data_IF_538845622559
#
_entry.id   IF_538845622559
#
_cell.length_a   1.000
_cell.length_b   1.000
_cell.length_c   1.000
_cell.angle_alpha   90.00
_cell.angle_beta   90.00
_cell.angle_gamma   90.00
#
_symmetry.space_group_name_H-M   'P 1'
#
loop_
_entity.id
_entity.type
_entity.pdbx_description
1 polymer ?
#
# COMPACT_ATOMS: atom_id res chain seq x y z
N UNK A 1 18.60 13.86 16.53
CA UNK A 1 17.67 14.35 17.12
C UNK A 1 19.00 15.50 17.75
N UNK A 2 18.94 17.11 17.62
CA UNK A 2 20.04 17.72 17.81
C UNK A 2 20.07 17.65 19.65
N UNK A 3 21.37 18.36 20.27
CA UNK A 3 21.19 17.71 21.27
C UNK A 3 20.73 19.13 22.20
N UNK A 4 20.51 20.30 21.35
CA UNK A 4 18.97 21.44 22.50
C UNK A 4 17.68 21.18 22.03
N UNK A 5 17.34 20.65 21.28
CA UNK A 5 15.86 19.80 21.43
C UNK A 5 15.29 18.52 22.56
N UNK A 6 16.70 18.07 23.08
CA UNK A 6 16.10 17.26 23.80
C UNK A 6 16.44 18.22 25.39
N UNK A 7 17.40 19.05 25.36
CA UNK A 7 17.42 19.66 26.74
C UNK A 7 16.25 20.88 27.07
N UNK A 8 15.49 21.28 25.79
CA UNK A 8 14.57 21.94 25.71
C UNK A 8 13.40 21.45 26.24
N UNK A 9 13.19 20.02 25.47
CA UNK A 9 12.23 18.85 25.92
C UNK A 9 12.25 18.23 27.23
N UNK A 10 13.62 18.47 28.10
CA UNK A 10 13.59 18.18 29.55
C UNK A 10 13.26 19.17 30.53
N UNK A 11 13.32 20.27 29.80
CA UNK A 11 12.65 21.50 30.65
C UNK A 11 11.15 21.13 30.36
N UNK A 12 10.34 20.98 29.42
CA UNK A 12 8.92 21.34 29.54
C UNK A 12 8.36 20.19 30.01
N UNK A 13 8.70 19.31 31.29
CA UNK A 13 8.26 18.14 32.23
C UNK A 13 6.65 18.10 31.59
N UNK A 14 6.90 17.32 30.56
CA UNK A 14 5.58 16.49 29.85
C UNK A 14 4.51 17.72 29.57
N UNK A 15 4.39 18.84 29.82
CA UNK A 15 3.54 20.21 29.50
C UNK A 15 3.06 20.09 27.63
N UNK A 16 2.29 19.65 27.43
CA UNK A 16 2.28 19.62 26.20
C UNK A 16 1.92 20.77 25.01
N UNK A 17 2.09 22.12 26.03
CA UNK A 17 1.79 23.59 24.76
C UNK A 17 3.79 23.66 24.69
N UNK A 18 4.43 23.11 26.21
CA UNK A 18 5.94 23.64 25.76
C UNK A 18 6.41 22.92 25.04
N UNK A 19 6.08 21.34 25.12
CA UNK A 19 6.80 20.47 24.17
C UNK A 19 6.07 20.98 22.70
N UNK A 20 4.97 21.09 22.36
CA UNK A 20 4.78 21.60 21.17
C UNK A 20 5.55 23.20 20.24
N UNK A 21 5.72 23.73 21.39
CA UNK A 21 6.75 25.09 20.84
C UNK A 21 7.75 24.88 20.60
N UNK A 22 8.76 23.96 21.31
CA UNK A 22 10.06 23.01 21.46
C UNK A 22 9.92 22.88 19.52
N UNK A 23 8.88 21.94 19.27
CA UNK A 23 8.83 21.61 18.01
C UNK A 23 9.15 22.29 16.79
N UNK A 24 7.75 23.34 17.32
CA UNK A 24 7.94 24.27 16.20
C UNK A 24 8.99 25.29 16.10
N UNK A 25 9.37 25.63 17.12
CA UNK A 25 10.76 26.24 17.06
C UNK A 25 12.38 25.94 16.79
N UNK A 26 11.86 24.58 16.35
CA UNK A 26 13.25 23.69 15.96
C UNK A 26 12.71 22.86 14.68
N UNK A 27 11.49 23.69 13.90
CA UNK A 27 11.05 22.91 12.39
C UNK A 27 12.51 23.31 11.41
N UNK A 28 13.19 23.95 11.82
CA UNK A 28 14.65 23.88 10.11
C UNK A 28 15.40 23.08 10.46
N UNK A 29 15.14 22.34 11.55
CA UNK A 29 16.20 20.82 12.13
C UNK A 29 15.82 20.04 11.84
N UNK A 30 14.60 19.77 11.61
CA UNK A 30 13.06 18.72 10.68
C UNK A 30 13.73 18.92 9.05
N UNK A 31 14.38 19.80 8.56
CA UNK A 31 14.69 19.77 7.23
C UNK A 31 15.79 18.37 6.54
N UNK A 32 16.64 18.19 7.43
CA UNK A 32 17.42 17.18 7.86
C UNK A 32 16.84 15.98 7.47
N UNK A 33 15.49 15.83 8.49
CA UNK A 33 14.40 14.21 8.23
C UNK A 33 14.74 14.32 6.77
N UNK A 34 14.07 15.02 6.11
CA UNK A 34 13.55 15.03 4.47
C UNK A 34 14.66 14.63 4.14
N UNK A 35 15.96 15.14 4.07
CA UNK A 35 17.30 14.13 3.39
C UNK A 35 17.28 12.82 3.93
N UNK A 36 17.09 12.94 5.13
CA UNK A 36 17.79 11.70 6.19
C UNK A 36 16.41 10.65 5.38
N UNK A 37 15.22 10.62 5.34
CA UNK A 37 14.49 9.65 5.07
C UNK A 37 14.59 9.80 3.50
N UNK A 38 14.91 10.80 2.36
CA UNK A 38 14.91 10.40 0.80
C UNK A 38 16.16 9.67 0.94
N UNK A 39 17.26 9.72 1.53
CA UNK A 39 18.75 8.70 1.91
C UNK A 39 18.30 7.63 2.40
N UNK A 40 17.36 6.91 3.10
CA UNK A 40 16.84 5.69 4.17
C UNK A 40 16.82 4.73 3.30
N UNK A 41 15.98 4.50 2.25
CA UNK A 41 16.55 3.02 0.94
C UNK A 41 17.79 2.91 1.02
N UNK A 42 18.53 4.13 0.13
CA UNK A 42 20.05 3.55 0.24
C UNK A 42 21.24 3.39 1.36
N UNK A 43 20.83 3.60 2.10
CA UNK A 43 21.30 3.92 4.02
C UNK A 43 21.02 2.38 3.76
N UNK A 44 19.52 1.78 3.77
CA UNK A 44 19.21 0.51 4.54
C UNK A 44 19.88 -0.72 3.52
N UNK A 45 19.90 -0.34 2.11
CA UNK A 45 20.59 -1.04 1.33
C UNK A 45 21.96 -1.52 1.88
N UNK A 46 22.91 -0.01 1.95
CA UNK A 46 24.50 -0.30 2.06
C UNK A 46 24.34 -0.70 3.48
N UNK A 47 23.78 -0.50 4.58
CA UNK A 47 23.82 -1.02 5.79
C UNK A 47 23.60 -2.74 5.63
N UNK A 48 22.49 -3.34 4.94
CA UNK A 48 22.22 -4.62 4.75
C UNK A 48 23.39 -5.39 3.75
N UNK A 49 24.30 -4.90 3.06
CA UNK A 49 25.49 -5.46 2.31
C UNK A 49 26.55 -5.31 3.40
N UNK A 50 26.51 -4.51 4.66
CA UNK A 50 27.39 -4.37 5.41
C UNK A 50 27.08 -5.54 6.58
N UNK A 51 26.23 -5.90 6.91
CA UNK A 51 25.43 -6.32 7.88
C UNK A 51 25.65 -7.71 7.26
N UNK A 52 25.70 -7.91 6.52
CA UNK A 52 26.02 -9.38 5.21
C UNK A 52 27.54 -9.88 5.13
N UNK A 53 28.71 -8.74 5.88
CA UNK A 53 30.09 -8.97 5.69
C UNK A 53 30.31 -9.54 7.23
N UNK A 54 31.01 -10.93 7.68
CA UNK A 54 30.81 -11.58 8.69
C UNK A 54 32.07 -10.66 9.86
N UNK A 55 32.87 -9.85 9.88
CA UNK A 55 33.69 -8.85 9.99
C UNK A 55 32.84 -7.90 10.80
N UNK A 56 32.10 -6.37 9.81
CA UNK A 56 31.42 -5.75 10.11
C UNK A 56 30.05 -6.20 11.30
N UNK A 57 29.29 -7.40 11.11
CA UNK A 57 28.27 -8.11 11.28
C UNK A 57 28.86 -8.40 13.05
N UNK A 58 29.61 -8.54 13.18
CA UNK A 58 31.00 -8.85 14.22
C UNK A 58 30.85 -7.55 15.31
N UNK A 59 31.66 -6.39 14.65
CA UNK A 59 31.70 -5.14 15.26
C UNK A 59 30.90 -4.51 15.57
N UNK A 60 29.56 -4.81 14.67
CA UNK A 60 27.81 -3.78 14.93
C UNK A 60 27.35 -4.62 16.07
N UNK A 61 27.46 -5.87 16.60
CA UNK A 61 27.03 -6.90 17.91
C UNK A 61 27.62 -6.61 18.80
N UNK A 62 29.13 -6.37 19.20
CA UNK A 62 30.04 -5.84 19.55
C UNK A 62 29.64 -4.16 20.29
N UNK A 63 29.43 -3.17 19.72
CA UNK A 63 29.06 -2.09 20.02
C UNK A 63 27.69 -2.19 20.15
N UNK A 64 26.58 -2.85 20.08
CA UNK A 64 25.06 -3.19 20.49
C UNK A 64 25.48 -3.52 21.63
N UNK A 65 26.31 -4.59 22.14
CA UNK A 65 26.10 -5.12 23.31
C UNK A 65 26.95 -4.15 24.51
N UNK A 66 28.05 -3.07 23.70
CA UNK A 66 29.06 -2.33 24.98
C UNK A 66 27.82 -1.07 25.03
N UNK A 67 26.82 -0.52 24.08
CA UNK A 67 26.16 0.40 24.53
C UNK A 67 24.58 -0.23 24.97
N UNK A 68 24.20 -1.61 25.10
CA UNK A 68 23.19 -2.08 26.05
C UNK A 68 21.49 -1.83 24.84
N UNK A 69 22.18 -2.05 23.75
CA UNK A 69 21.25 -1.60 22.88
C UNK A 69 20.21 -2.93 22.46
N UNK A 70 19.21 -3.38 22.89
CA UNK A 70 18.12 -4.74 22.67
C UNK A 70 17.60 -5.00 21.41
N UNK A 71 17.92 -4.13 20.33
CA UNK A 71 17.55 -4.60 19.00
C UNK A 71 18.38 -4.15 17.74
N UNK A 72 18.26 -4.63 16.62
CA UNK A 72 19.18 -4.27 15.57
C UNK A 72 19.29 -2.98 15.28
N UNK A 73 20.44 -2.28 14.84
CA UNK A 73 21.06 -1.11 14.68
C UNK A 73 19.77 -0.49 13.35
N UNK A 74 19.75 -1.13 12.90
CA UNK A 74 18.50 -0.86 11.71
C UNK A 74 16.98 -0.95 12.42
N UNK A 75 16.49 -1.51 13.40
CA UNK A 75 15.32 -0.92 14.46
C UNK A 75 14.94 0.56 14.82
N UNK A 76 16.51 1.21 15.14
CA UNK A 76 16.72 2.26 15.38
C UNK A 76 16.93 3.33 14.80
N UNK A 77 17.07 2.94 13.51
CA UNK A 77 16.68 4.20 12.29
C UNK A 77 15.21 4.17 11.93
N UNK A 78 14.47 3.46 12.38
CA UNK A 78 13.27 3.31 12.21
C UNK A 78 12.45 4.09 13.43
N UNK A 79 11.61 5.51 13.29
CA UNK A 79 10.78 5.54 13.89
C UNK A 79 10.94 6.97 14.55
N UNK A 80 9.98 8.02 14.80
CA UNK A 80 9.38 8.92 15.94
C UNK A 80 7.88 8.40 15.96
N UNK A 81 7.42 8.11 16.94
CA UNK A 81 5.90 7.81 17.51
C UNK A 81 5.42 8.85 18.45
N UNK A 82 5.15 9.21 18.52
CA UNK A 82 4.44 10.45 19.44
C UNK A 82 2.74 11.41 18.12
N UNK A 83 1.64 11.11 18.52
CA UNK A 83 1.19 11.76 19.57
C UNK A 83 -0.17 11.02 19.46
N UNK A 84 -0.88 10.54 20.01
CA UNK A 84 -2.80 10.15 20.02
C UNK A 84 -3.29 10.61 21.23
N UNK A 85 -2.61 11.29 21.61
CA UNK A 85 -3.21 12.05 22.68
C UNK A 85 -3.23 13.38 23.18
N UNK A 86 -4.51 14.47 23.73
CA UNK A 86 -4.25 15.69 23.48
C UNK A 86 -4.44 16.41 21.90
N UNK A 87 -5.88 16.96 21.76
CA UNK A 87 -6.17 17.74 20.70
C UNK A 87 -6.10 19.35 21.13
N UNK A 88 -4.69 19.55 20.58
CA UNK A 88 -4.70 21.81 20.69
C UNK A 88 -4.67 22.09 19.52
N UNK A 89 -5.15 23.36 18.62
CA UNK A 89 -4.63 23.78 18.00
C UNK A 89 -3.50 24.16 16.93
N UNK A 90 -2.49 23.76 17.70
CA UNK A 90 -1.28 23.29 17.28
C UNK A 90 -0.98 21.78 16.70
N UNK A 91 -1.55 21.05 17.70
CA UNK A 91 -1.37 19.69 17.29
C UNK A 91 -1.82 19.32 16.12
N UNK A 92 -2.83 19.85 15.84
CA UNK A 92 -3.77 19.73 14.86
C UNK A 92 -2.68 19.99 13.50
N UNK A 93 -2.18 21.28 13.56
CA UNK A 93 -1.30 22.10 12.54
C UNK A 93 -0.06 20.79 12.31
N UNK A 94 0.66 20.58 13.20
CA UNK A 94 1.81 19.54 13.15
C UNK A 94 1.22 18.14 12.32
N UNK A 95 -0.07 17.24 13.35
CA UNK A 95 -0.52 16.66 12.53
C UNK A 95 -0.85 16.77 10.85
N UNK A 96 -1.46 17.65 10.32
CA UNK A 96 -1.80 18.46 9.10
C UNK A 96 -0.38 17.88 8.36
N UNK A 97 0.69 19.13 8.65
CA UNK A 97 2.14 18.65 7.94
C UNK A 97 2.36 17.73 7.88
N UNK A 98 2.63 16.19 8.85
CA UNK A 98 3.13 15.38 8.56
C UNK A 98 2.28 14.00 7.99
N UNK A 99 1.00 14.21 8.26
CA UNK A 99 0.09 13.66 7.87
C UNK A 99 0.20 14.20 5.74
N UNK A 100 0.07 15.52 5.33
CA UNK A 100 0.56 15.91 4.14
C UNK A 100 1.73 15.45 3.61
N UNK A 101 2.89 14.57 4.22
CA UNK A 101 4.08 14.43 4.17
C UNK A 101 3.54 12.93 3.78
N UNK A 102 2.91 12.10 4.32
CA UNK A 102 2.81 10.77 3.98
C UNK A 102 1.99 10.55 3.23
N UNK A 103 0.63 11.37 3.01
CA UNK A 103 0.05 11.81 1.51
C UNK A 103 0.78 11.71 0.31
N UNK A 104 1.81 12.79 0.37
CA UNK A 104 3.16 12.83 -0.71
C UNK A 104 3.62 11.48 -1.04
N UNK A 105 4.09 11.08 0.58
CA UNK A 105 4.99 9.43 -0.22
C UNK A 105 4.04 8.93 -0.59
N UNK A 106 2.63 8.25 -0.23
CA UNK A 106 1.71 8.04 -0.88
C UNK A 106 1.78 7.71 -2.45
N UNK A 107 1.07 9.06 -2.39
CA UNK A 107 0.97 9.84 -4.19
C UNK A 107 2.13 9.26 -5.22
N UNK A 108 3.42 9.59 -4.07
CA UNK A 108 4.62 9.38 -5.53
C UNK A 108 4.69 7.74 -5.44
N UNK A 109 4.95 6.84 -4.55
CA UNK A 109 4.62 5.27 -4.60
C UNK A 109 3.65 4.81 -5.64
N UNK A 110 2.25 5.36 -5.31
CA UNK A 110 1.20 4.87 -6.42
C UNK A 110 1.44 5.30 -7.58
N UNK A 111 2.15 6.32 -8.17
CA UNK A 111 2.37 6.54 -9.09
C UNK A 111 3.63 5.81 -9.82
N UNK A 112 4.27 5.41 -8.98
CA UNK A 112 5.21 4.80 -9.32
C UNK A 112 4.81 3.39 -9.68
N UNK A 113 4.13 2.64 -9.02
CA UNK A 113 3.35 1.50 -9.01
C UNK A 113 2.44 1.43 -10.33
N UNK A 114 1.78 2.62 -10.70
CA UNK A 114 1.19 2.93 -12.00
C UNK A 114 2.02 2.59 -13.08
N UNK A 115 2.97 3.32 -13.23
CA UNK A 115 4.03 3.34 -14.34
C UNK A 115 4.28 2.30 -14.45
N UNK A 116 5.03 1.49 -13.35
CA UNK A 116 5.82 0.40 -13.56
C UNK A 116 4.60 -0.96 -14.32
N UNK A 117 3.58 -1.25 -14.02
CA UNK A 117 2.42 -2.16 -14.78
C UNK A 117 2.21 -1.58 -16.40
N UNK A 118 2.02 -0.18 -16.28
CA UNK A 118 2.05 0.25 -17.82
C UNK A 118 2.89 0.20 -18.62
N UNK A 119 3.88 0.12 -17.80
CA UNK A 119 5.49 -0.28 -18.95
C UNK A 119 5.95 -1.81 -18.97
N UNK A 120 5.02 -2.79 -17.96
CA UNK A 120 5.77 -4.13 -18.51
C UNK A 120 4.02 -4.77 -19.65
N UNK A 121 2.58 -3.58 -19.63
CA UNK A 121 1.32 -3.89 -20.24
C UNK A 121 1.57 -4.31 -21.71
N UNK A 122 1.85 -5.41 -22.36
CA UNK A 122 1.49 -5.62 -23.60
C UNK A 122 0.28 -5.70 -24.26
N UNK A 123 0.19 -4.63 -25.58
CA UNK A 123 -1.37 -4.93 -26.00
C UNK A 123 -2.48 -4.38 -25.05
N UNK A 124 -2.08 -3.68 -24.33
CA UNK A 124 -3.16 -2.68 -23.95
C UNK A 124 -3.37 -1.54 -24.55
N UNK A 125 -4.35 -1.17 -25.08
CA UNK A 125 -4.91 0.24 -26.71
C UNK A 125 -5.92 0.96 -25.70
N UNK A 126 -5.95 0.79 -23.86
CA UNK A 126 -7.14 1.98 -23.48
C UNK A 126 -6.58 3.29 -23.17
N UNK A 127 -6.74 4.03 -22.53
CA UNK A 127 -6.48 5.07 -21.86
C UNK A 127 -5.00 4.79 -21.10
N UNK A 128 -4.19 5.48 -20.35
CA UNK A 128 -3.08 5.53 -19.13
C UNK A 128 -3.34 4.53 -17.93
N UNK A 129 -3.05 3.65 -17.47
CA UNK A 129 -3.68 3.07 -16.29
C UNK A 129 -4.26 4.16 -14.84
N UNK A 130 -3.30 5.22 -14.46
CA UNK A 130 -3.86 5.93 -13.53
C UNK A 130 -4.92 6.63 -13.81
N UNK A 131 -5.59 7.10 -15.26
CA UNK A 131 -6.87 7.40 -15.68
C UNK A 131 -7.95 6.50 -14.95
N UNK A 132 -7.83 5.09 -14.73
CA UNK A 132 -9.23 4.59 -13.68
C UNK A 132 -9.02 4.53 -12.32
N UNK A 133 -8.05 5.19 -11.94
CA UNK A 133 -7.83 5.41 -10.03
C UNK A 133 -6.80 4.61 -9.12
N UNK A 134 -6.43 4.71 -8.09
CA UNK A 134 -6.32 3.78 -7.42
C UNK A 134 -5.75 2.50 -7.47
N UNK A 135 -4.70 1.62 -7.54
CA UNK A 135 -4.68 -0.27 -7.68
C UNK A 135 -5.21 -0.31 -6.04
N UNK A 136 -6.37 -0.63 -6.11
CA UNK A 136 -6.77 -1.38 -4.98
C UNK A 136 -6.39 -2.71 -4.11
N UNK A 137 -5.91 -3.37 -5.12
CA UNK A 137 -5.30 -4.94 -5.25
C UNK A 137 -4.88 -5.81 -5.98
N UNK A 138 -3.89 -6.56 -6.35
CA UNK A 138 -3.01 -7.21 -6.92
C UNK A 138 -3.09 -8.29 -6.12
N UNK A 139 -3.39 -9.73 -7.75
CA UNK A 139 -3.75 -11.43 -7.06
C UNK A 139 -3.66 -12.28 -8.32
N UNK A 140 -3.15 -13.60 -8.00
CA UNK A 140 -3.02 -14.34 -9.38
C UNK A 140 -4.38 -15.25 -9.01
N UNK A 141 -5.13 -15.66 -10.29
CA UNK A 141 -6.03 -16.37 -10.75
C UNK A 141 -6.51 -17.36 -11.28
N UNK A 142 -6.65 -18.56 -11.22
CA UNK A 142 -6.73 -19.47 -12.48
C UNK A 142 -7.95 -18.87 -12.92
N UNK A 143 -8.26 -18.60 -14.38
CA UNK A 143 -9.11 -18.50 -14.58
C UNK A 143 -10.42 -19.51 -15.84
N UNK A 144 -11.38 -19.60 -15.58
CA UNK A 144 -12.34 -20.55 -16.55
C UNK A 144 -12.19 -20.31 -17.80
N UNK A 145 -11.59 -21.29 -18.75
CA UNK A 145 -11.75 -21.38 -20.01
C UNK A 145 -9.93 -20.49 -20.43
N UNK A 146 -9.29 -20.03 -19.78
CA UNK A 146 -8.09 -20.06 -20.20
C UNK A 146 -7.32 -21.04 -19.48
N UNK A 147 -5.60 -20.66 -20.54
CA UNK A 147 -4.50 -21.61 -20.15
C UNK A 147 -3.81 -20.83 -19.19
N UNK A 148 -3.24 -21.61 -17.84
CA UNK A 148 -2.67 -20.56 -17.52
C UNK A 148 -3.22 -20.01 -16.13
N UNK A 149 -2.38 -19.81 -15.21
CA UNK A 149 -2.63 -18.13 -13.92
C UNK A 149 -2.68 -17.26 -14.74
N UNK A 150 -3.68 -16.31 -14.57
CA UNK A 150 -3.95 -14.94 -14.51
C UNK A 150 -3.31 -13.95 -13.53
N UNK A 151 -2.84 -12.98 -13.66
CA UNK A 151 -2.92 -11.90 -12.54
C UNK A 151 -3.50 -10.78 -13.14
N UNK A 152 -4.00 -10.57 -11.98
CA UNK A 152 -5.28 -9.76 -12.15
C UNK A 152 -4.97 -8.23 -11.20
N UNK A 153 -5.37 -6.67 -11.68
CA UNK A 153 -5.37 -5.65 -11.11
C UNK A 153 -6.61 -5.03 -10.51
N UNK A 154 -7.15 -4.56 -9.60
CA UNK A 154 -8.58 -3.85 -9.19
C UNK A 154 -7.67 -2.77 -9.13
N UNK A 155 -8.14 -1.49 -9.95
CA UNK A 155 -8.08 -0.35 -9.23
C UNK A 155 -9.22 -0.12 -9.51
N UNK A 156 -9.72 1.30 -8.97
CA UNK A 156 -11.17 1.87 -8.14
C UNK A 156 -12.26 2.06 -9.38
N UNK A 157 -11.49 1.74 -10.80
CA UNK A 157 -12.41 1.62 -11.92
C UNK A 157 -12.36 0.74 -12.61
N UNK A 158 -11.76 0.16 -12.64
CA UNK A 158 -10.97 -1.20 -13.39
C UNK A 158 -11.40 -2.22 -12.83
N UNK A 159 -11.30 -3.69 -12.98
CA UNK A 159 -10.79 -5.16 -12.90
C UNK A 159 -9.90 -5.34 -14.50
N UNK A 160 -8.35 -5.35 -14.05
CA UNK A 160 -8.11 -5.84 -15.35
C UNK A 160 -7.22 -6.97 -15.02
N UNK A 161 -7.19 -7.48 -16.11
CA UNK A 161 -6.67 -8.89 -16.20
C UNK A 161 -5.39 -8.98 -17.21
N UNK A 162 -4.14 -9.84 -16.90
CA UNK A 162 -3.29 -9.87 -17.74
C UNK A 162 -2.82 -11.13 -17.52
N UNK A 163 -1.82 -11.94 -18.54
CA UNK A 163 -1.22 -12.91 -18.48
C UNK A 163 0.45 -12.89 -18.52
N UNK A 164 0.90 -13.20 -17.32
CA UNK A 164 2.55 -13.24 -17.17
C UNK A 164 3.21 -14.11 -17.88
N UNK A 165 4.27 -13.51 -19.17
CA UNK A 165 4.94 -13.93 -19.99
C UNK A 165 6.81 -14.16 -19.25
N UNK A 166 7.58 -14.92 -20.25
CA UNK A 166 8.59 -14.58 -19.76
C UNK A 166 9.32 -12.95 -19.63
N UNK A 167 10.30 -12.70 -18.91
CA UNK A 167 10.54 -11.45 -18.63
C UNK A 167 9.99 -10.54 -17.64
N UNK A 168 8.86 -11.41 -16.86
CA UNK A 168 7.81 -10.58 -16.20
C UNK A 168 7.42 -9.37 -17.39
N UNK A 169 6.75 -9.49 -18.30
CA UNK A 169 5.87 -8.91 -19.53
C UNK A 169 4.63 -9.05 -19.20
N UNK A 170 3.26 -8.34 -18.79
CA UNK A 170 2.21 -8.60 -18.67
C UNK A 170 1.72 -8.56 -20.20
N UNK A 171 0.69 -9.58 -20.52
CA UNK A 171 0.04 -9.82 -21.47
C UNK A 171 -1.65 -9.46 -21.20
N UNK A 172 -1.70 -8.15 -22.06
CA UNK A 172 -3.06 -8.14 -21.99
C UNK A 172 -4.31 -8.87 -21.88
N UNK A 173 -5.36 -9.24 -21.26
CA UNK A 173 -6.24 -10.27 -21.74
C UNK A 173 -7.63 -10.17 -21.75
N UNK A 174 -8.24 -9.45 -20.88
CA UNK A 174 -9.66 -8.54 -20.57
C UNK A 174 -9.64 -7.40 -19.43
N UNK A 175 -10.56 -6.65 -19.81
CA UNK A 175 -10.97 -5.62 -18.16
C UNK A 175 -12.73 -5.03 -17.76
N UNK A 176 -12.87 -5.51 -16.88
CA UNK A 176 -14.47 -5.45 -16.94
C UNK A 176 -14.22 -4.16 -15.91
N UNK A 177 -14.95 -2.72 -16.43
CA UNK A 177 -14.87 -1.93 -15.45
C UNK A 177 -15.96 -1.39 -14.44
N UNK A 178 -15.71 -1.21 -13.19
CA UNK A 178 -16.08 -1.26 -12.10
C UNK A 178 -17.11 -1.32 -12.04
N UNK A 179 -17.81 0.30 -12.27
CA UNK A 179 -19.42 1.00 -12.26
C UNK A 179 -19.94 0.10 -13.27
N UNK A 180 -19.67 -1.22 -13.90
CA UNK A 180 -20.72 -2.05 -15.19
C UNK A 180 -20.10 -3.46 -14.83
N UNK A 181 -19.99 -3.70 -13.55
CA UNK A 181 -19.98 -5.52 -12.98
C UNK A 181 -20.54 -5.63 -11.79
N UNK A 182 -21.07 -6.69 -11.97
CA UNK A 182 -22.09 -7.82 -10.78
C UNK A 182 -21.32 -8.68 -10.43
N UNK A 183 -21.16 -9.34 -9.31
CA UNK A 183 -20.16 -10.07 -8.67
C UNK A 183 -20.83 -11.67 -8.11
N UNK A 184 -20.84 -12.43 -8.10
CA UNK A 184 -21.41 -13.98 -7.33
C UNK A 184 -20.66 -14.29 -7.06
N UNK A 185 -20.54 -14.35 -5.53
CA UNK A 185 -19.88 -15.33 -4.54
C UNK A 185 -19.52 -16.75 -4.30
N UNK A 186 -20.98 -17.20 -4.84
CA UNK A 186 -20.75 -18.70 -4.07
C UNK A 186 -21.52 -19.35 -6.08
N UNK A 187 -20.60 -20.29 -5.98
CA UNK A 187 -21.14 -20.84 -7.08
C UNK A 187 -20.62 -22.23 -6.49
N UNK A 188 -22.19 -23.41 -6.59
CA UNK A 188 -22.27 -24.37 -6.40
C UNK A 188 -20.56 -25.51 -6.73
N UNK A 189 -20.72 -26.47 -6.22
CA UNK A 189 -19.26 -27.29 -6.42
C UNK A 189 -17.97 -26.93 -6.73
N UNK A 190 -17.86 -25.49 -6.54
CA UNK A 190 -16.54 -24.23 -6.32
C UNK A 190 -16.44 -23.27 -5.62
N UNK A 191 -15.83 -23.85 -4.09
CA UNK A 191 -15.85 -22.99 -3.28
C UNK A 191 -14.81 -22.67 -2.91
N UNK A 192 -14.18 -21.75 -4.21
CA UNK A 192 -12.73 -21.03 -3.79
C UNK A 192 -13.25 -20.62 -5.37
N UNK A 193 -14.04 -20.43 -5.96
CA UNK A 193 -14.22 -19.60 -7.43
C UNK A 193 -15.55 -18.51 -6.67
N UNK A 194 -15.79 -17.42 -7.75
CA UNK A 194 -16.59 -16.57 -7.89
C UNK A 194 -16.58 -15.76 -9.43
N UNK A 195 -17.59 -14.85 -9.76
CA UNK A 195 -17.96 -14.41 -10.68
C UNK A 195 -17.91 -12.94 -10.97
N UNK A 196 -17.01 -12.45 -11.90
CA UNK A 196 -17.15 -11.06 -11.49
C UNK A 196 -18.13 -11.23 -13.36
N UNK A 197 -19.36 -10.68 -13.86
CA UNK A 197 -20.06 -10.05 -15.03
C UNK A 197 -20.42 -9.00 -15.26
N UNK A 198 -19.81 -8.23 -16.74
CA UNK A 198 -20.09 -7.23 -16.83
C UNK A 198 -21.74 -7.17 -17.19
N UNK A 199 -22.48 -5.66 -16.64
CA UNK A 199 -24.23 -5.94 -17.40
C UNK A 199 -24.18 -5.93 -18.69
N UNK A 200 -23.83 -5.14 -19.14
CA UNK A 200 -24.00 -4.93 -20.71
C UNK A 200 -23.38 -6.31 -21.59
N UNK A 201 -22.87 -6.66 -21.16
CA UNK A 201 -21.87 -8.35 -21.82
C UNK A 201 -21.65 -9.33 -21.04
N UNK A 202 -22.50 -10.06 -20.28
CA UNK A 202 -22.94 -11.33 -19.19
C UNK A 202 -22.03 -11.98 -20.14
N UNK A 203 -22.23 -12.10 -21.39
CA UNK A 203 -21.20 -13.20 -21.97
C UNK A 203 -19.65 -13.59 -21.62
N UNK A 204 -19.25 -12.44 -21.64
CA UNK A 204 -17.80 -11.66 -20.93
C UNK A 204 -17.67 -11.67 -19.70
N UNK A 205 -18.42 -12.71 -19.11
CA UNK A 205 -18.37 -12.77 -17.42
C UNK A 205 -16.48 -13.71 -16.85
N UNK A 206 -15.98 -13.24 -16.11
CA UNK A 206 -14.88 -13.82 -15.20
C UNK A 206 -15.24 -14.51 -14.45
N UNK A 207 -14.95 -16.04 -14.40
CA UNK A 207 -14.95 -16.72 -13.43
C UNK A 207 -13.51 -17.04 -12.40
N UNK A 208 -13.31 -16.49 -11.69
CA UNK A 208 -11.79 -16.45 -10.97
C UNK A 208 -11.67 -16.35 -9.64
N UNK A 209 -10.80 -18.10 -9.67
CA UNK A 209 -10.34 -19.29 -9.07
C UNK A 209 -9.34 -18.61 -8.02
N UNK A 210 -9.75 -18.73 -6.69
CA UNK A 210 -8.90 -18.19 -5.93
C UNK A 210 -7.66 -19.60 -5.20
N UNK A 211 -6.64 -18.71 -4.64
CA UNK A 211 -6.08 -20.01 -4.38
C UNK A 211 -5.89 -20.71 -2.87
N UNK A 212 -6.84 -19.44 -2.10
CA UNK A 212 -7.63 -19.93 -1.16
C UNK A 212 -8.97 -19.34 -0.44
N UNK A 213 -10.03 -20.29 -0.02
CA UNK A 213 -10.91 -18.73 1.21
C UNK A 213 -10.42 -18.13 1.54
N UNK A 214 -8.96 -17.51 2.09
CA UNK A 214 -9.43 -16.40 2.71
C UNK A 214 -8.87 -15.47 1.80
N UNK A 215 -8.34 -16.13 0.52
CA UNK A 215 -7.94 -14.97 -0.67
C UNK A 215 -9.13 -14.79 -1.65
N UNK A 216 -10.08 -15.73 -1.66
CA UNK A 216 -11.44 -15.42 -2.24
C UNK A 216 -11.80 -13.98 -1.52
N UNK A 217 -12.17 -14.58 -0.06
CA UNK A 217 -12.77 -13.59 0.63
C UNK A 217 -12.35 -12.28 0.80
N UNK A 218 -11.02 -11.96 0.72
CA UNK A 218 -10.57 -10.49 0.82
C UNK A 218 -10.84 -9.90 -0.83
N UNK A 219 -10.62 -11.26 -1.75
CA UNK A 219 -11.02 -10.25 -3.50
C UNK A 219 -12.69 -9.51 -3.36
N UNK A 220 -13.59 -10.72 -2.87
CA UNK A 220 -15.03 -10.55 -2.98
C UNK A 220 -15.37 -8.86 -2.08
N UNK A 221 -14.18 -8.91 -0.64
CA UNK A 221 -14.83 -7.76 0.05
C UNK A 221 -14.51 -6.54 -0.81
N UNK A 222 -13.14 -6.51 -1.56
CA UNK A 222 -12.40 -5.60 -2.35
C UNK A 222 -13.56 -5.04 -3.74
N UNK A 223 -13.92 -6.27 -4.22
CA UNK A 223 -14.68 -6.33 -5.31
C UNK A 223 -16.29 -5.64 -5.12
N UNK A 224 -16.68 -5.48 -3.86
CA UNK A 224 -17.95 -4.89 -3.18
C UNK A 224 -17.74 -3.50 -2.67
N UNK A 225 -16.59 -3.17 -2.33
CA UNK A 225 -15.85 -1.96 -1.84
C UNK A 225 -16.16 -0.99 -2.96
N UNK A 226 -15.31 -1.27 -4.30
CA UNK A 226 -15.40 -0.64 -5.38
C UNK A 226 -16.70 -0.76 -6.17
N UNK A 227 -17.33 -1.59 -6.60
CA UNK A 227 -19.00 -1.79 -7.19
C UNK A 227 -19.80 -1.16 -6.63
N UNK A 228 -19.69 0.14 -7.14
CA UNK A 228 -20.63 0.91 -6.69
C UNK A 228 -22.29 0.63 -6.82
N UNK A 229 -22.60 -0.19 -7.42
CA UNK A 229 -23.80 -1.41 -7.50
C UNK A 229 -23.99 -2.07 -6.61
N UNK A 230 -23.20 -2.82 -5.63
CA UNK A 230 -23.31 -3.77 -4.95
C UNK A 230 -24.50 -3.88 -4.19
N UNK A 231 -24.57 -2.30 -3.72
CA UNK A 231 -25.44 -1.81 -2.56
C UNK A 231 -26.94 -1.26 -3.19
N UNK A 232 -26.67 -1.44 -4.18
CA UNK A 232 -28.21 -1.28 -5.08
C UNK A 232 -28.93 -2.55 -5.28
N UNK A 233 -28.09 -3.87 -5.74
CA UNK A 233 -28.79 -4.88 -5.47
C UNK A 233 -29.44 -5.59 -4.64
N UNK A 234 -28.67 -5.39 -3.43
CA UNK A 234 -29.40 -6.08 -1.85
C UNK A 234 -30.67 -5.17 -1.77
N UNK A 235 -30.81 -3.53 -2.20
CA UNK A 235 -32.32 -3.02 -2.16
C UNK A 235 -33.41 -3.32 -3.25
N UNK A 236 -32.63 -3.93 -4.15
CA UNK A 236 -33.94 -4.68 -5.27
C UNK A 236 -34.03 -5.74 -5.05
N UNK A 237 -33.68 -7.05 -4.23
CA UNK A 237 -33.61 -8.32 -3.81
C UNK A 237 -34.47 -8.25 -2.53
N UNK A 238 -34.46 -7.45 -1.47
CA UNK A 238 -35.78 -7.43 -0.76
C UNK A 238 -36.85 -6.83 -0.75
N UNK A 239 -37.25 -6.75 -2.22
CA UNK A 239 -38.90 -5.86 -2.22
C UNK A 239 -38.89 -7.20 -3.14
N UNK A 240 -39.18 -8.36 -2.70
CA UNK A 240 -40.33 -9.41 -2.93
C UNK A 240 -40.82 -9.93 -1.76
#
# INVERSE_FOLDING_TARGET
MTRSLCEELNTCRLDATCIARCFVNNTTGFSVYTSYCTGYPVTMERLAALASKPQSAREFRERQLALGHPLPLASYLLKPNVVKQCASSETEYALLKMTGIAQHIDDMKRRHEHAEIQSLLYGWNGPDLTTYGELCAEGTFRVLGAKGMRHVFLFDKMLLVTKNREDGILAYKSHIMCNNMMLVESIAGAPLAFHVIPWDAPRSQLTLQARSLRHKREWTLLLKRVSTFYIALIKIKLKI
#
